data_IF_797366131659
#
_entry.id   IF_797366131659
#
_cell.length_a   1.000
_cell.length_b   1.000
_cell.length_c   1.000
_cell.angle_alpha   90.00
_cell.angle_beta   90.00
_cell.angle_gamma   90.00
#
_symmetry.space_group_name_H-M   'P 1'
#
loop_
_entity.id
_entity.type
_entity.pdbx_description
1 polymer ?
#
# COMPACT_ATOMS: atom_id res chain seq x y z
N UNK A 1 -1.11 -4.17 -20.12
CA UNK A 1 -2.16 -5.09 -19.69
C UNK A 1 -3.03 -3.96 -18.47
N UNK A 2 -4.79 -4.52 -19.22
CA UNK A 2 -5.31 -3.47 -18.11
C UNK A 2 -5.76 -4.49 -16.91
N UNK A 3 -6.05 -3.98 -15.77
CA UNK A 3 -6.66 -4.77 -14.56
C UNK A 3 -8.20 -5.60 -14.57
N UNK A 4 -8.16 -5.55 -15.75
CA UNK A 4 -9.71 -5.93 -15.83
C UNK A 4 -9.14 -7.71 -16.48
N UNK A 5 -8.25 -7.62 -16.79
CA UNK A 5 -7.42 -8.80 -16.97
C UNK A 5 -7.38 -10.15 -16.28
N UNK A 6 -7.35 -9.63 -14.47
CA UNK A 6 -7.63 -10.31 -13.50
C UNK A 6 -8.90 -11.16 -12.86
N UNK A 7 -8.90 -12.33 -13.06
CA UNK A 7 -10.21 -13.47 -13.00
C UNK A 7 -11.42 -12.72 -12.20
N UNK A 8 -12.45 -12.16 -12.59
CA UNK A 8 -13.46 -11.48 -11.86
C UNK A 8 -14.22 -12.96 -11.10
N UNK A 9 -14.58 -12.79 -9.84
CA UNK A 9 -15.52 -13.59 -9.08
C UNK A 9 -16.51 -12.94 -8.00
N UNK A 10 -17.26 -13.51 -7.60
CA UNK A 10 -18.54 -12.81 -6.11
C UNK A 10 -17.13 -12.49 -5.34
N UNK A 11 -16.57 -13.32 -4.94
CA UNK A 11 -15.77 -13.07 -3.80
C UNK A 11 -14.94 -12.17 -3.93
N UNK A 12 -14.10 -11.41 -5.07
CA UNK A 12 -13.71 -10.25 -5.78
C UNK A 12 -14.65 -8.82 -5.72
N UNK A 13 -15.40 -9.52 -6.07
CA UNK A 13 -16.19 -8.28 -6.24
C UNK A 13 -17.16 -7.73 -5.16
N UNK A 14 -17.01 -8.29 -3.98
CA UNK A 14 -17.64 -8.51 -2.77
C UNK A 14 -16.17 -7.46 -1.93
N UNK A 15 -15.42 -7.99 -2.06
CA UNK A 15 -14.20 -7.13 -1.45
C UNK A 15 -14.01 -5.92 -2.29
N UNK A 16 -14.04 -5.27 -3.03
CA UNK A 16 -13.68 -4.30 -4.38
C UNK A 16 -15.28 -3.43 -3.81
N UNK A 17 -16.24 -4.02 -3.43
CA UNK A 17 -17.33 -2.86 -2.91
C UNK A 17 -17.15 -2.56 -1.77
N UNK A 18 -16.51 -3.73 -0.25
CA UNK A 18 -16.28 -2.82 0.35
C UNK A 18 -15.06 -2.14 0.66
N UNK A 19 -13.84 -1.90 -0.17
CA UNK A 19 -12.79 -0.69 -0.49
C UNK A 19 -13.48 0.51 -1.36
N UNK A 20 -14.35 0.40 -1.89
CA UNK A 20 -14.91 1.31 -2.45
C UNK A 20 -15.78 2.23 -1.51
N UNK A 21 -16.56 1.53 -0.08
CA UNK A 21 -17.35 2.09 0.40
C UNK A 21 -16.15 2.93 1.32
N UNK A 22 -15.40 2.30 2.16
CA UNK A 22 -14.35 2.67 2.94
C UNK A 22 -13.60 3.68 2.59
N UNK A 23 -13.11 3.87 1.19
CA UNK A 23 -12.24 4.40 0.42
C UNK A 23 -13.16 6.09 0.08
N UNK A 24 -14.04 5.74 -0.51
CA UNK A 24 -14.81 6.60 -0.81
C UNK A 24 -15.70 7.53 0.42
N UNK A 25 -15.36 7.68 1.49
CA UNK A 25 -16.05 8.14 2.37
C UNK A 25 -14.65 9.25 2.75
N UNK A 26 -13.59 8.50 2.74
CA UNK A 26 -12.53 9.53 3.32
C UNK A 26 -11.17 10.44 1.65
N UNK A 27 -11.45 9.49 0.61
CA UNK A 27 -10.39 10.27 -0.14
C UNK A 27 -11.52 10.15 -1.77
N UNK A 28 -11.99 11.26 -2.31
CA UNK A 28 -12.52 11.38 -3.50
C UNK A 28 -11.67 10.74 -4.55
N UNK A 29 -13.08 10.11 -5.73
CA UNK A 29 -12.02 9.17 -7.06
C UNK A 29 -11.14 10.31 -7.68
N UNK A 30 -11.46 11.72 -7.71
CA UNK A 30 -10.23 12.66 -8.23
C UNK A 30 -9.14 12.85 -7.86
N UNK A 31 -8.77 11.99 -6.36
CA UNK A 31 -7.44 12.40 -5.54
C UNK A 31 -6.59 10.96 -6.00
N UNK A 32 -5.75 10.83 -5.37
CA UNK A 32 -4.57 9.79 -5.85
C UNK A 32 -4.58 8.95 -4.35
N UNK A 33 -3.91 7.98 -4.18
CA UNK A 33 -4.39 6.94 -3.41
C UNK A 33 -2.99 6.55 -3.00
N UNK A 34 -2.19 6.38 -1.99
CA UNK A 34 -0.65 5.37 -2.08
C UNK A 34 -2.03 4.03 -1.19
N UNK A 35 -1.28 2.99 -1.70
CA UNK A 35 -1.84 1.66 -1.05
C UNK A 35 -0.32 0.81 -0.92
N UNK A 36 -0.36 0.83 0.20
CA UNK A 36 1.35 0.12 0.51
C UNK A 36 1.00 -1.90 0.51
N UNK A 37 2.03 -2.06 -0.27
CA UNK A 37 2.32 -3.58 -0.87
C UNK A 37 3.38 -4.17 -0.72
N UNK A 38 3.31 -4.82 0.64
CA UNK A 38 4.46 -5.40 0.52
C UNK A 38 4.99 -6.74 -0.37
N UNK A 39 4.31 -7.30 -1.54
CA UNK A 39 3.95 -8.22 -2.47
C UNK A 39 3.60 -9.16 -1.37
N UNK A 40 3.25 -9.50 -0.59
CA UNK A 40 2.23 -10.74 -0.08
C UNK A 40 0.67 -10.48 -0.91
N UNK A 41 -0.36 -11.52 -0.50
CA UNK A 41 -1.18 -12.06 -1.43
C UNK A 41 -2.26 -11.10 -0.89
N UNK A 42 -2.36 -10.76 0.19
CA UNK A 42 -3.29 -9.70 0.94
C UNK A 42 -3.21 -8.03 0.14
N UNK A 43 -2.08 -7.86 0.82
CA UNK A 43 -1.79 -6.79 -0.23
C UNK A 43 -1.78 -6.62 -1.63
N UNK A 44 -1.28 -7.22 -2.36
CA UNK A 44 -1.67 -7.64 -3.85
C UNK A 44 -2.87 -7.55 -4.19
N UNK A 45 -3.51 -8.09 -2.91
CA UNK A 45 -5.23 -7.85 -3.54
C UNK A 45 -5.62 -6.97 -3.25
N UNK A 46 -5.18 -6.12 -1.94
CA UNK A 46 -5.89 -4.47 -1.96
C UNK A 46 -5.27 -3.68 -2.96
N UNK A 47 -4.13 -3.63 -3.28
CA UNK A 47 -3.88 -2.83 -4.38
C UNK A 47 -4.91 -3.13 -5.72
N UNK A 48 -5.16 -4.36 -5.91
CA UNK A 48 -5.88 -4.21 -7.52
C UNK A 48 -7.26 -4.37 -6.99
N UNK A 49 -7.61 -4.32 -5.96
CA UNK A 49 -9.06 -4.02 -5.95
C UNK A 49 -9.46 -2.36 -5.80
N UNK A 50 -8.60 -1.36 -5.03
CA UNK A 50 -8.23 -0.28 -5.15
C UNK A 50 -8.17 0.51 -6.23
N UNK A 51 -7.47 -0.25 -7.65
CA UNK A 51 -7.07 0.18 -8.70
C UNK A 51 -8.71 -0.25 -9.83
N UNK A 52 -9.07 -1.60 -9.09
CA UNK A 52 -10.55 -1.74 -10.09
C UNK A 52 -11.44 -1.06 -9.48
N UNK A 53 -11.61 -0.78 -8.47
CA UNK A 53 -12.71 0.50 -7.67
C UNK A 53 -12.53 1.85 -8.22
N UNK A 54 -11.61 1.80 -9.26
CA UNK A 54 -11.13 2.98 -9.92
C UNK A 54 -11.24 4.55 -9.42
N UNK A 55 -9.92 4.15 -8.42
CA UNK A 55 -8.68 5.32 -7.59
C UNK A 55 -7.31 5.42 -8.59
N UNK A 56 -7.25 6.32 -8.71
CA UNK A 56 -6.04 6.73 -9.34
C UNK A 56 -4.78 6.58 -7.68
N UNK A 57 -3.86 5.43 -8.31
CA UNK A 57 -2.99 4.77 -6.89
C UNK A 57 -1.68 4.65 -7.31
N UNK A 58 -0.92 5.28 -6.08
CA UNK A 58 0.71 4.73 -6.27
C UNK A 58 1.00 3.50 -4.99
N UNK A 59 1.46 2.40 -5.71
CA UNK A 59 2.03 1.48 -5.29
C UNK A 59 3.04 1.99 -4.73
N UNK A 60 3.35 1.66 -2.95
CA UNK A 60 3.89 1.98 -2.26
C UNK A 60 4.71 0.61 -1.63
N UNK A 61 6.12 -0.15 -2.03
CA UNK A 61 6.57 -1.05 -1.12
C UNK A 61 7.95 -0.62 -0.30
N UNK A 62 8.00 -0.74 1.20
CA UNK A 62 8.90 -0.97 1.82
C UNK A 62 9.87 -2.05 2.55
N UNK A 63 10.61 -2.43 2.31
CA UNK A 63 11.76 -3.34 2.64
C UNK A 63 11.89 -2.88 4.05
N UNK A 64 11.58 -3.70 5.00
CA UNK A 64 12.17 -3.66 6.39
C UNK A 64 13.46 -4.11 6.90
N UNK A 65 13.63 -4.93 6.29
CA UNK A 65 15.03 -5.69 6.10
C UNK A 65 15.27 -6.51 6.94
N UNK A 66 13.85 -7.72 7.32
CA UNK A 66 13.88 -8.29 7.94
C UNK A 66 13.75 -9.55 7.20
N UNK A 67 13.84 -9.84 6.20
CA UNK A 67 14.00 -10.98 5.13
C UNK A 67 15.33 -11.59 4.39
N UNK A 68 15.62 -12.27 4.20
CA UNK A 68 16.94 -13.03 4.16
C UNK A 68 16.89 -11.39 2.30
N UNK A 69 18.02 -11.00 1.63
CA UNK A 69 17.89 -10.35 0.51
C UNK A 69 17.52 -10.80 -0.91
N UNK A 70 17.58 -12.09 -1.09
CA UNK A 70 17.28 -12.56 -2.31
C UNK A 70 15.46 -12.78 -1.83
N UNK A 71 14.60 -12.56 -0.96
CA UNK A 71 13.31 -12.77 -0.67
C UNK A 71 12.46 -11.32 -0.56
N UNK A 72 13.73 -10.77 0.15
CA UNK A 72 13.08 -9.07 -0.26
C UNK A 72 12.89 -8.14 -1.58
N UNK A 73 13.91 -9.05 -2.93
CA UNK A 73 14.12 -8.96 -3.86
C UNK A 73 13.20 -8.91 -4.50
N UNK A 74 12.52 -10.73 -4.42
CA UNK A 74 11.68 -11.14 -5.19
C UNK A 74 10.09 -10.36 -4.43
N UNK A 75 9.89 -10.09 -3.76
CA UNK A 75 8.65 -8.85 -3.04
C UNK A 75 9.13 -7.81 -3.62
N UNK A 76 9.93 -6.84 -3.81
CA UNK A 76 9.94 -5.54 -4.77
C UNK A 76 9.48 -5.82 -5.86
N UNK A 77 10.32 -6.56 -6.90
CA UNK A 77 9.88 -7.02 -8.18
C UNK A 77 9.10 -7.66 -8.35
N UNK A 78 8.07 -8.57 -7.25
CA UNK A 78 7.02 -8.60 -7.90
C UNK A 78 5.71 -7.45 -7.59
N UNK A 79 5.85 -6.58 -6.95
CA UNK A 79 5.17 -5.36 -6.59
C UNK A 79 5.85 -4.56 -8.21
N UNK A 80 6.74 -4.30 -8.17
CA UNK A 80 6.94 -3.82 -9.85
C UNK A 80 6.28 -4.18 -10.84
N UNK A 81 6.27 -5.69 -10.38
CA UNK A 81 5.92 -6.19 -12.44
C UNK A 81 4.19 -6.47 -11.90
N UNK A 82 3.17 -5.93 -10.58
CA UNK A 82 1.97 -5.89 -10.70
C UNK A 82 2.00 -4.40 -11.13
N UNK A 83 2.35 -3.44 -10.75
CA UNK A 83 2.54 -1.97 -10.53
C UNK A 83 2.50 -1.86 -12.57
N UNK A 84 3.19 -2.64 -12.78
CA UNK A 84 3.72 -2.53 -14.28
C UNK A 84 2.07 -3.51 -14.86
N UNK A 85 1.55 -4.15 -14.50
CA UNK A 85 0.66 -5.07 -15.26
C UNK A 85 -0.72 -3.74 -14.23
N UNK A 86 -0.91 -3.76 -13.48
CA UNK A 86 -1.58 -2.50 -13.71
C UNK A 86 -2.13 -0.89 -13.88
N UNK A 87 -0.81 -0.74 -14.97
CA UNK A 87 -0.56 0.85 -15.17
C UNK A 87 -0.25 1.55 -14.13
N UNK A 88 0.09 1.62 -13.11
CA UNK A 88 0.35 2.29 -11.63
C UNK A 88 1.60 2.61 -11.38
N UNK A 89 2.21 3.90 -10.93
CA UNK A 89 3.85 3.43 -9.99
C UNK A 89 3.55 3.26 -9.33
N UNK A 90 4.99 2.83 -8.74
CA UNK A 90 5.18 1.97 -7.43
C UNK A 90 6.60 2.83 -7.21
N UNK A 91 6.40 3.09 -5.96
CA UNK A 91 7.21 3.91 -4.97
C UNK A 91 7.94 2.63 -4.39
N UNK A 92 9.42 2.71 -3.76
CA UNK A 92 9.79 1.43 -3.39
C UNK A 92 11.08 2.35 -2.19
N UNK A 93 11.27 1.91 -1.08
CA UNK A 93 12.18 2.41 -0.09
C UNK A 93 12.47 1.16 1.06
N UNK A 94 13.06 1.32 1.49
CA UNK A 94 13.98 0.40 2.27
C UNK A 94 14.44 1.05 4.15
N UNK A 95 14.52 0.11 4.84
CA UNK A 95 14.98 0.83 6.44
C UNK A 95 16.32 1.14 6.47
N UNK A 96 16.77 1.66 6.35
CA UNK A 96 18.25 2.08 6.95
C UNK A 96 18.89 1.57 7.90
N UNK A 97 19.70 0.52 7.66
CA UNK A 97 20.46 0.04 8.96
C UNK A 97 19.57 -0.90 9.96
N UNK A 98 18.22 -1.14 9.28
CA UNK A 98 17.41 -2.37 10.09
C UNK A 98 17.67 -3.63 9.79
N UNK A 99 19.28 -3.97 10.65
CA UNK A 99 19.30 -5.62 10.55
C UNK A 99 18.38 -6.20 11.07
N UNK A 100 18.23 -7.84 10.84
CA UNK A 100 17.19 -8.80 11.43
C UNK A 100 16.82 -8.80 12.57
N UNK A 101 17.55 -7.67 13.74
CA UNK A 101 17.89 -7.46 14.99
C UNK A 101 16.85 -6.21 15.17
N UNK A 102 16.04 -5.31 14.27
CA UNK A 102 15.31 -3.78 14.58
C UNK A 102 14.17 -4.93 15.32
N UNK A 103 13.67 -3.99 16.06
CA UNK A 103 12.33 -4.48 17.15
C UNK A 103 11.21 -4.46 16.12
N UNK A 104 10.15 -5.23 15.81
CA UNK A 104 8.67 -4.23 15.39
C UNK A 104 8.35 -3.17 15.35
N UNK A 105 8.50 -2.46 16.86
CA UNK A 105 8.41 -1.13 16.90
C UNK A 105 8.48 -0.08 15.59
N UNK A 106 10.15 -0.51 16.25
CA UNK A 106 11.23 0.56 15.12
C UNK A 106 10.56 0.29 13.43
N UNK A 107 10.73 -0.93 12.88
CA UNK A 107 10.44 -1.35 11.72
C UNK A 107 8.93 -0.90 11.36
N UNK A 108 7.97 -0.38 12.22
CA UNK A 108 6.79 -0.09 11.94
C UNK A 108 6.75 1.22 11.86
N UNK A 109 7.56 2.01 12.82
CA UNK A 109 7.79 3.58 12.90
C UNK A 109 8.80 4.10 11.55
N UNK A 110 9.28 3.08 11.15
CA UNK A 110 10.20 3.56 9.93
C UNK A 110 9.22 3.50 8.39
N UNK A 111 8.56 2.23 8.73
CA UNK A 111 7.66 2.01 7.68
C UNK A 111 6.86 3.34 7.43
N UNK A 112 5.86 3.71 8.68
CA UNK A 112 4.85 4.53 8.59
C UNK A 112 5.53 5.71 8.38
N UNK A 113 7.08 6.37 8.63
CA UNK A 113 7.31 7.92 8.17
C UNK A 113 7.88 7.75 6.68
N UNK A 114 8.01 6.43 6.16
CA UNK A 114 8.72 6.43 4.93
C UNK A 114 6.68 6.55 4.12
N UNK A 115 5.96 6.12 4.13
CA UNK A 115 4.50 5.66 3.68
C UNK A 115 4.22 7.56 3.60
N UNK A 116 4.79 8.29 4.99
CA UNK A 116 4.19 9.63 5.10
C UNK A 116 4.75 10.51 3.86
N UNK A 117 6.00 10.62 3.73
CA UNK A 117 7.06 10.89 2.57
C UNK A 117 6.63 10.77 0.95
N UNK A 118 6.26 8.99 0.92
CA UNK A 118 5.67 8.28 -0.62
C UNK A 118 4.24 9.31 -0.56
N UNK A 119 3.45 9.56 0.09
CA UNK A 119 2.02 9.82 0.19
C UNK A 119 2.12 11.44 -0.37
N UNK A 120 3.15 12.43 0.20
CA UNK A 120 3.45 13.56 0.06
C UNK A 120 3.65 13.74 -1.70
N UNK A 121 5.27 12.67 -1.93
CA UNK A 121 5.70 12.90 -3.24
C UNK A 121 4.63 12.39 -4.42
N UNK A 122 3.83 11.64 -4.12
CA UNK A 122 2.55 11.27 -5.12
C UNK A 122 1.56 12.29 -4.79
N UNK A 123 1.59 13.68 -4.14
CA UNK A 123 -0.05 13.96 -3.85
C UNK A 123 -1.17 13.40 -3.10
N UNK A 124 -0.50 12.22 -2.87
CA UNK A 124 -2.09 11.37 -2.18
C UNK A 124 -2.77 12.05 -1.37
N UNK A 125 -3.99 11.75 -1.18
CA UNK A 125 -4.48 12.25 0.07
C UNK A 125 -4.98 11.22 1.60
N UNK A 126 -5.06 9.86 1.29
CA UNK A 126 -4.25 8.69 2.31
C UNK A 126 -3.40 8.13 1.60
N UNK A 127 -3.04 7.34 2.79
CA UNK A 127 -2.63 5.66 2.40
C UNK A 127 -3.38 4.81 3.32
N UNK A 128 -3.72 3.54 2.02
CA UNK A 128 -4.53 2.30 2.23
C UNK A 128 -3.07 1.04 3.27
N UNK A 129 -3.02 0.68 3.82
CA UNK A 129 -2.39 -0.57 4.02
C UNK A 129 -3.23 -1.68 4.51
N UNK A 130 -3.08 -2.47 3.50
CA UNK A 130 -3.46 -4.12 4.15
C UNK A 130 -3.07 -4.75 5.77
N UNK A 131 -3.47 -5.09 6.91
CA UNK A 131 -2.86 -5.26 7.61
C UNK A 131 -3.97 -6.73 7.60
N UNK A 132 -3.14 -8.41 7.73
CA UNK A 132 -3.79 -9.53 8.01
C UNK A 132 -3.20 -10.29 9.39
N UNK A 133 -4.33 -10.79 9.87
CA UNK A 133 -3.93 -11.75 10.76
C UNK A 133 -3.49 -11.90 12.51
N UNK A 134 -2.54 -11.05 12.26
CA UNK A 134 -1.69 -10.75 13.83
C UNK A 134 -1.95 -9.45 14.05
N UNK A 135 -2.61 -8.25 13.63
CA UNK A 135 -2.73 -6.87 13.93
C UNK A 135 -4.46 -6.65 13.48
N UNK A 136 -5.71 -7.45 14.60
CA UNK A 136 -6.71 -6.96 14.40
C UNK A 136 -6.75 -5.73 14.70
N UNK A 137 -7.03 -5.03 13.31
CA UNK A 137 -7.57 -3.52 12.93
C UNK A 137 -7.66 -3.24 11.93
N UNK A 138 -9.00 -3.01 11.32
CA UNK A 138 -9.58 -3.10 10.06
C UNK A 138 -9.00 -1.58 9.05
N UNK A 139 -7.98 -1.28 8.53
CA UNK A 139 -6.99 -0.61 7.71
C UNK A 139 -6.92 0.87 8.27
N UNK A 140 -5.56 0.47 8.03
CA UNK A 140 -5.21 2.16 8.94
C UNK A 140 -4.81 3.35 7.98
N UNK A 141 -5.70 4.23 7.97
CA UNK A 141 -5.68 5.18 6.49
C UNK A 141 -5.17 6.52 7.73
N UNK A 142 -3.68 6.70 6.62
CA UNK A 142 -3.17 7.76 6.93
C UNK A 142 -3.38 8.48 6.25
N UNK A 143 -4.00 10.29 7.01
CA UNK A 143 -4.45 11.39 5.85
C UNK A 143 -3.39 11.74 6.70
N UNK A 144 -2.45 13.10 5.34
CA UNK A 144 -1.10 13.80 5.58
C UNK A 144 -2.28 14.65 5.18
N UNK A 145 -2.87 15.60 5.54
CA UNK A 145 -3.38 16.50 5.43
C UNK A 145 -2.70 17.73 4.74
N UNK A 146 -2.36 18.15 3.46
CA UNK A 146 -1.07 18.68 2.50
C UNK A 146 -1.18 20.14 3.55
N UNK A 147 -0.38 20.36 4.60
CA UNK A 147 0.03 21.26 5.22
C UNK A 147 -0.72 21.62 6.77
N UNK A 148 -0.90 20.67 7.23
CA UNK A 148 -1.30 20.50 9.28
C UNK A 148 -0.30 19.37 9.27
N UNK A 149 0.89 20.09 10.66
CA UNK A 149 1.84 19.58 11.28
C UNK A 149 0.85 18.27 12.33
N UNK A 150 2.50 17.42 12.39
CA UNK A 150 1.96 16.62 13.46
C UNK A 150 1.94 17.20 14.78
N UNK A 151 0.55 17.70 14.97
CA UNK A 151 0.47 18.39 16.54
C UNK A 151 -1.45 17.72 16.48
N UNK A 152 -1.65 16.48 17.22
CA UNK A 152 -2.31 15.87 17.46
C UNK A 152 -2.23 14.71 18.36
#
# INVERSE_FOLDING_TARGET
>A
MSADSLARSRATGAFERRVERSLGRIAPRAAPVVVACSGGPDSSAALVAVVRAGWRVHAAHFDHGLRPAGEAEGDRAWVERLGALLGVPVLAGAAEGAGSDASEAVSREARYRWLARALAESGAVCCVTGHTRDDQAETVLLRLARGSGLAG
#
